data_IF_876090000904
#
_entry.id   IF_876090000904
#
_cell.length_a   1.000
_cell.length_b   1.000
_cell.length_c   1.000
_cell.angle_alpha   90.00
_cell.angle_beta   90.00
_cell.angle_gamma   90.00
#
_symmetry.space_group_name_H-M   'P 1'
#
loop_
_entity.id
_entity.type
_entity.pdbx_description
1 polymer ?
#
# COMPACT_ATOMS: atom_id res chain seq x y z
N UNK A 1 16.67 -19.91 -2.11
CA UNK A 1 16.70 -18.28 -2.99
C UNK A 1 16.05 -17.99 -2.81
N UNK A 2 14.68 -17.93 -2.56
CA UNK A 2 13.51 -16.85 -2.38
C UNK A 2 13.31 -15.87 -1.05
N UNK A 3 13.72 -16.96 0.05
CA UNK A 3 13.70 -16.10 1.22
C UNK A 3 15.29 -15.21 1.41
N UNK A 4 16.16 -15.40 1.05
CA UNK A 4 17.45 -14.57 1.05
C UNK A 4 17.28 -13.15 0.08
N UNK A 5 16.67 -13.55 -1.15
CA UNK A 5 16.41 -12.10 -1.82
C UNK A 5 15.20 -11.09 -1.41
N UNK A 6 14.04 -11.84 -0.28
CA UNK A 6 13.10 -11.14 0.34
C UNK A 6 13.52 -10.53 1.57
N UNK A 7 14.97 -11.45 2.18
CA UNK A 7 15.52 -10.72 3.10
C UNK A 7 16.26 -9.99 2.94
N UNK A 8 17.36 -9.62 1.44
CA UNK A 8 18.20 -8.25 1.23
C UNK A 8 17.17 -7.72 1.14
N UNK A 9 15.76 -7.31 0.36
CA UNK A 9 14.80 -6.40 -0.30
C UNK A 9 14.43 -5.70 1.56
N UNK A 10 14.06 -6.49 2.27
CA UNK A 10 13.94 -6.16 3.68
C UNK A 10 14.84 -5.32 4.63
N UNK A 11 16.23 -5.88 4.36
CA UNK A 11 17.43 -5.11 5.02
C UNK A 11 17.63 -3.65 4.36
N UNK A 12 17.46 -4.23 2.90
CA UNK A 12 17.49 -2.36 2.51
C UNK A 12 16.22 -1.28 2.48
N UNK A 13 15.72 -1.73 2.60
CA UNK A 13 14.35 -0.53 2.87
C UNK A 13 14.52 -0.41 4.92
N UNK A 14 14.96 -0.91 5.51
CA UNK A 14 15.55 -1.08 6.74
C UNK A 14 16.32 0.01 7.03
N UNK A 15 17.92 -0.34 6.23
CA UNK A 15 18.59 0.55 5.96
C UNK A 15 18.06 2.17 5.87
N UNK A 16 17.39 2.15 4.45
CA UNK A 16 16.89 3.78 4.25
C UNK A 16 15.94 4.47 5.92
N UNK A 17 15.70 3.28 6.28
CA UNK A 17 14.59 3.78 7.56
C UNK A 17 15.38 4.47 8.98
N UNK A 18 16.32 3.45 9.17
CA UNK A 18 17.76 3.75 9.93
C UNK A 18 18.47 5.05 9.71
N UNK A 19 18.27 5.56 8.20
CA UNK A 19 19.10 6.46 7.77
C UNK A 19 18.21 7.65 8.20
N UNK A 20 16.75 7.54 7.93
CA UNK A 20 16.19 8.55 8.25
C UNK A 20 15.47 9.24 9.47
N UNK A 21 15.62 7.81 10.27
CA UNK A 21 15.51 8.04 11.73
C UNK A 21 16.72 8.91 12.21
N UNK A 22 18.35 8.19 11.93
CA UNK A 22 19.39 8.84 12.55
C UNK A 22 19.37 10.37 12.25
N UNK A 23 19.25 10.67 10.84
CA UNK A 23 19.21 12.08 10.67
C UNK A 23 17.88 13.32 11.19
N UNK A 24 17.29 12.03 11.36
CA UNK A 24 16.39 13.07 12.48
C UNK A 24 16.70 13.42 13.61
N UNK A 25 17.13 12.18 14.87
CA UNK A 25 17.65 12.40 15.48
C UNK A 25 19.09 13.41 15.97
N UNK A 26 19.67 13.14 15.06
CA UNK A 26 21.07 14.20 14.85
C UNK A 26 20.40 16.18 14.60
N UNK A 27 19.19 15.85 14.27
CA UNK A 27 18.28 17.19 14.12
C UNK A 27 18.29 17.72 12.50
N UNK A 28 19.10 17.11 11.59
CA UNK A 28 19.08 17.50 10.17
C UNK A 28 17.32 17.14 9.56
N UNK A 29 16.99 16.19 9.89
CA UNK A 29 15.19 16.24 9.26
C UNK A 29 14.38 16.63 10.52
N UNK A 30 13.42 16.89 10.03
CA UNK A 30 12.15 17.49 10.95
C UNK A 30 11.00 16.53 10.49
N UNK A 31 9.91 16.33 11.28
CA UNK A 31 8.65 15.98 10.48
C UNK A 31 7.81 16.87 9.73
N UNK A 32 8.01 18.60 9.32
CA UNK A 32 7.65 19.01 8.76
C UNK A 32 8.24 18.94 7.23
N UNK A 33 9.75 18.62 7.15
CA UNK A 33 10.48 17.52 6.04
C UNK A 33 10.07 16.62 5.53
N UNK A 34 9.52 15.41 6.38
CA UNK A 34 8.47 14.70 5.88
C UNK A 34 7.07 14.62 5.44
N UNK A 35 6.23 15.89 5.53
CA UNK A 35 5.21 15.79 4.82
C UNK A 35 5.06 16.61 3.60
N UNK A 36 6.12 17.22 3.54
CA UNK A 36 6.89 17.95 1.77
C UNK A 36 7.09 16.46 1.00
N UNK A 37 7.85 15.31 1.78
CA UNK A 37 8.14 14.12 0.91
C UNK A 37 7.30 13.23 0.81
N UNK A 38 6.42 13.08 1.81
CA UNK A 38 4.87 12.47 1.44
C UNK A 38 4.39 13.27 0.30
N UNK A 39 3.67 14.37 0.41
CA UNK A 39 2.94 14.87 -0.61
C UNK A 39 4.01 14.59 -1.94
N UNK A 40 5.25 14.84 -2.28
CA UNK A 40 5.95 14.21 -3.73
C UNK A 40 5.03 12.79 -4.03
N UNK A 41 5.58 11.81 -2.91
CA UNK A 41 5.37 10.19 -3.24
C UNK A 41 3.83 10.44 -3.79
N UNK A 42 2.56 10.96 -2.69
CA UNK A 42 1.88 10.72 -3.29
C UNK A 42 1.19 11.33 -4.60
N UNK A 43 2.07 12.07 -5.29
CA UNK A 43 1.07 13.33 -5.83
C UNK A 43 2.02 13.31 -7.14
N UNK A 44 3.22 12.62 -7.33
CA UNK A 44 4.08 13.01 -7.85
C UNK A 44 4.52 11.09 -8.17
N UNK A 45 5.12 10.42 -7.23
CA UNK A 45 5.69 9.22 -7.48
C UNK A 45 4.80 8.57 -7.68
N UNK A 46 3.81 7.91 -7.00
CA UNK A 46 2.92 7.15 -6.93
C UNK A 46 2.15 7.16 -8.52
N UNK A 47 1.78 7.99 -8.98
CA UNK A 47 1.58 8.42 -10.42
C UNK A 47 2.55 7.69 -11.37
N UNK A 48 3.94 8.15 -11.51
CA UNK A 48 4.77 7.60 -11.97
C UNK A 48 4.83 6.00 -11.80
N UNK A 49 5.24 5.81 -10.56
CA UNK A 49 5.02 4.16 -10.31
C UNK A 49 3.60 3.38 -11.19
N UNK A 50 2.70 3.80 -11.14
CA UNK A 50 1.08 3.22 -11.47
C UNK A 50 1.93 3.50 -13.61
N UNK A 51 1.62 4.63 -13.90
CA UNK A 51 2.35 4.56 -15.35
C UNK A 51 3.19 3.46 -15.91
N UNK A 52 4.21 4.09 -15.19
CA UNK A 52 5.70 3.11 -15.52
C UNK A 52 5.30 1.65 -15.79
N UNK A 53 4.52 1.18 -14.68
CA UNK A 53 4.27 -0.27 -14.12
C UNK A 53 3.54 -1.04 -15.59
N UNK A 54 2.78 0.06 -16.24
CA UNK A 54 1.52 -0.27 -17.46
C UNK A 54 2.45 -0.68 -19.00
N UNK A 55 3.64 0.73 -18.77
CA UNK A 55 4.96 0.80 -19.97
C UNK A 55 5.85 -0.23 -20.32
N UNK A 56 5.53 -1.28 -18.87
CA UNK A 56 6.84 -2.21 -19.39
C UNK A 56 6.06 -3.42 -19.93
N UNK A 57 4.76 -3.18 -19.96
CA UNK A 57 4.01 -4.44 -20.84
C UNK A 57 3.41 -3.92 -22.17
N UNK A 58 3.13 -4.96 -22.63
CA UNK A 58 1.92 -5.06 -23.68
C UNK A 58 0.72 -5.67 -23.71
N UNK A 59 -0.43 -4.93 -23.93
CA UNK A 59 -1.44 -5.39 -24.05
C UNK A 59 -2.03 -6.97 -24.40
N UNK A 60 -2.30 -8.10 -24.40
CA UNK A 60 -3.34 -8.59 -24.38
C UNK A 60 -4.47 -9.00 -23.51
N UNK A 61 -5.44 -9.44 -24.39
CA UNK A 61 -7.03 -10.06 -23.55
C UNK A 61 -6.44 -10.79 -22.42
N UNK A 62 -5.38 -11.68 -22.81
CA UNK A 62 -5.92 -12.44 -21.73
C UNK A 62 -4.75 -11.58 -20.26
N UNK A 63 -3.89 -10.67 -20.32
CA UNK A 63 -3.43 -10.15 -19.67
C UNK A 63 -4.30 -9.35 -19.11
N UNK A 64 -5.08 -8.47 -19.47
CA UNK A 64 -6.27 -7.73 -19.32
C UNK A 64 -7.32 -8.66 -18.51
N UNK A 65 -7.37 -9.72 -18.71
CA UNK A 65 -8.43 -10.24 -17.97
C UNK A 65 -8.06 -10.85 -16.27
N UNK A 66 -6.43 -11.00 -16.52
CA UNK A 66 -5.65 -11.30 -15.58
C UNK A 66 -5.62 -10.10 -14.20
N UNK A 67 -5.41 -9.15 -15.29
CA UNK A 67 -5.44 -7.60 -14.00
C UNK A 67 -6.63 -7.44 -13.43
N UNK A 68 -7.95 -7.49 -14.28
CA UNK A 68 -9.27 -7.51 -13.46
C UNK A 68 -9.75 -8.12 -12.44
N UNK A 69 -9.02 -9.51 -13.07
CA UNK A 69 -8.93 -11.06 -11.94
C UNK A 69 -8.81 -10.15 -10.36
N UNK A 70 -7.13 -9.75 -10.20
CA UNK A 70 -6.62 -9.54 -9.67
C UNK A 70 -6.99 -8.43 -9.13
N UNK A 71 -7.77 -7.21 -9.30
CA UNK A 71 -8.26 -6.17 -9.03
C UNK A 71 -9.83 -6.97 -7.89
N UNK A 72 -10.46 -7.47 -8.87
CA UNK A 72 -11.57 -7.91 -8.04
C UNK A 72 -10.99 -8.92 -6.65
N UNK A 73 -10.34 -9.90 -7.01
CA UNK A 73 -9.76 -10.53 -6.26
C UNK A 73 -9.15 -9.82 -4.56
N UNK A 74 -8.07 -9.16 -5.11
CA UNK A 74 -7.64 -7.99 -4.30
C UNK A 74 -8.78 -7.29 -3.47
N UNK A 75 -9.73 -6.62 -4.09
CA UNK A 75 -10.74 -6.17 -3.68
C UNK A 75 -12.20 -7.00 -2.33
N UNK A 76 -12.18 -8.13 -3.12
CA UNK A 76 -12.83 -8.84 -2.15
C UNK A 76 -12.06 -9.61 -0.78
N UNK A 77 -11.08 -9.90 -1.24
CA UNK A 77 -10.27 -10.14 0.18
C UNK A 77 -10.34 -9.35 1.14
N UNK A 78 -9.87 -7.96 0.81
CA UNK A 78 -10.17 -6.99 1.59
C UNK A 78 -11.42 -6.31 1.96
N UNK A 79 -12.71 -6.07 1.13
CA UNK A 79 -14.03 -6.23 2.10
C UNK A 79 -14.19 -7.17 2.92
N UNK A 80 -14.01 -8.82 2.58
CA UNK A 80 -14.11 -10.05 3.77
C UNK A 80 -13.81 -9.69 4.93
N UNK A 81 -11.76 -9.17 4.81
CA UNK A 81 -11.30 -9.06 5.76
C UNK A 81 -11.85 -7.82 6.84
N UNK A 82 -12.49 -6.77 6.16
CA UNK A 82 -13.49 -5.58 6.90
C UNK A 82 -14.48 -5.98 7.19
N UNK A 83 -15.54 -6.79 6.95
CA UNK A 83 -16.74 -7.10 6.95
C UNK A 83 -16.34 -8.26 8.39
N UNK A 84 -15.58 -9.00 8.06
CA UNK A 84 -15.71 -9.94 9.71
C UNK A 84 -14.52 -9.05 10.49
N UNK A 85 -14.21 -8.04 10.50
CA UNK A 85 -13.45 -7.42 11.54
C UNK A 85 -14.42 -6.38 12.03
N UNK A 86 -15.45 -6.31 11.04
CA UNK A 86 -17.24 -5.21 11.46
C UNK A 86 -17.37 -6.43 12.40
N UNK A 87 -18.11 -7.49 12.15
CA UNK A 87 -18.76 -8.31 12.76
C UNK A 87 -18.54 -8.86 14.10
N UNK A 88 -16.86 -8.95 14.40
CA UNK A 88 -16.65 -9.59 15.30
C UNK A 88 -16.29 -8.41 16.60
N UNK A 89 -15.77 -6.96 16.02
CA UNK A 89 -16.19 -5.96 16.98
C UNK A 89 -17.03 -5.16 17.03
N UNK A 90 -17.89 -5.11 16.51
CA UNK A 90 -19.20 -4.81 16.30
C UNK A 90 -19.14 -3.34 16.85
N UNK A 91 -19.89 -3.43 18.40
CA UNK A 91 -20.20 -2.12 19.07
C UNK A 91 -18.92 -1.62 19.48
N UNK A 92 -17.56 -2.27 19.84
CA UNK A 92 -16.38 -1.86 19.91
C UNK A 92 -15.97 -0.85 18.61
N UNK A 93 -16.23 -0.85 17.94
CA UNK A 93 -16.23 0.00 16.79
C UNK A 93 -16.28 1.67 17.02
N UNK A 94 -17.28 1.39 18.33
CA UNK A 94 -17.19 3.43 18.95
C UNK A 94 -16.16 3.81 19.31
N UNK A 95 -15.06 3.04 19.51
CA UNK A 95 -13.68 2.72 20.10
C UNK A 95 -12.70 3.38 19.45
N UNK A 96 -11.59 4.65 18.74
CA UNK A 96 -10.95 4.87 17.50
C UNK A 96 -9.89 3.72 17.40
N UNK A 97 -9.64 3.63 18.52
CA UNK A 97 -8.82 2.28 18.32
C UNK A 97 -9.00 0.77 17.51
N UNK A 98 -10.22 0.47 17.90
CA UNK A 98 -10.81 -0.58 17.23
C UNK A 98 -11.07 -0.25 15.64
N UNK A 99 -11.37 1.44 15.61
CA UNK A 99 -11.84 1.34 13.71
C UNK A 99 -10.34 1.67 13.35
N UNK A 100 -9.42 1.74 14.04
CA UNK A 100 -7.97 2.01 13.17
C UNK A 100 -7.36 0.14 13.16
N UNK A 101 -7.67 -0.72 14.41
CA UNK A 101 -7.68 -2.14 14.55
C UNK A 101 -8.21 -2.12 13.10
N UNK A 102 -9.31 -2.16 13.01
CA UNK A 102 -10.07 -2.67 11.52
C UNK A 102 -9.55 -2.33 10.26
N UNK A 103 -8.99 -0.86 9.69
CA UNK A 103 -8.57 -0.69 8.80
C UNK A 103 -7.02 -1.53 8.40
N UNK A 104 -6.38 -1.05 9.40
CA UNK A 104 -4.94 -1.86 9.48
C UNK A 104 -4.86 -2.93 9.37
N UNK A 105 -5.99 -3.88 10.02
CA UNK A 105 -5.99 -5.38 9.59
C UNK A 105 -5.79 -5.98 7.86
N UNK A 106 -6.46 -4.61 6.97
CA UNK A 106 -6.47 -4.69 5.17
C UNK A 106 -5.39 -3.89 4.86
N UNK A 107 -5.58 -2.81 5.26
CA UNK A 107 -4.57 -1.59 4.16
C UNK A 107 -2.74 -1.97 4.93
N UNK A 108 -2.48 -2.33 3.65
CA UNK A 108 -0.99 -2.72 3.83
C UNK A 108 0.38 -1.37 2.97
N UNK A 109 1.15 -1.22 3.05
CA UNK A 109 2.23 -0.60 2.27
C UNK A 109 2.82 -1.35 0.76
N UNK A 110 1.30 -1.54 0.06
CA UNK A 110 1.64 -2.37 -1.26
C UNK A 110 2.47 -2.17 -2.55
N UNK A 111 2.22 -0.69 -2.82
CA UNK A 111 2.89 -0.07 -3.46
C UNK A 111 4.73 0.58 -3.40
N UNK A 112 4.74 1.01 -2.15
CA UNK A 112 6.84 0.91 -1.70
C UNK A 112 6.99 -0.43 -0.92
N UNK A 113 6.53 -1.33 -0.38
CA UNK A 113 6.57 -2.33 0.17
C UNK A 113 6.86 -3.29 -0.24
N UNK A 114 5.50 -3.49 -0.92
CA UNK A 114 4.84 -5.04 -1.35
C UNK A 114 5.83 -5.39 -2.75
N UNK A 115 5.42 -4.04 -3.38
CA UNK A 115 6.08 -4.19 -5.26
C UNK A 115 7.30 -4.42 -5.40
N UNK A 116 8.07 -3.66 -4.89
CA UNK A 116 9.41 -4.43 -4.81
C UNK A 116 10.05 -5.87 -4.26
N UNK A 117 9.14 -6.81 -3.18
CA UNK A 117 9.17 -7.71 -3.23
C UNK A 117 8.95 -8.71 -4.01
N UNK A 118 7.57 -8.22 -4.92
CA UNK A 118 7.64 -9.61 -5.74
C UNK A 118 8.29 -9.20 -6.95
N UNK A 119 8.64 -7.88 -7.51
CA UNK A 119 9.58 -7.89 -7.93
C UNK A 119 10.89 -8.42 -8.29
N UNK A 120 11.63 -8.64 -6.80
CA UNK A 120 12.75 -9.09 -6.59
C UNK A 120 12.51 -10.92 -6.59
N UNK A 121 11.59 -11.48 -6.93
CA UNK A 121 11.05 -12.86 -6.57
C UNK A 121 11.15 -12.86 -8.23
N UNK A 122 10.21 -12.38 -9.12
CA UNK A 122 9.91 -12.25 -10.09
C UNK A 122 10.19 -11.36 -11.42
N UNK A 123 11.88 -11.22 -11.41
CA UNK A 123 12.08 -10.57 -12.11
C UNK A 123 11.82 -10.63 -13.74
N UNK A 124 11.88 -12.05 -14.34
CA UNK A 124 11.60 -12.35 -15.47
C UNK A 124 9.67 -12.08 -15.82
N UNK A 125 9.33 -11.42 -14.52
CA UNK A 125 7.44 -11.38 -15.29
C UNK A 125 7.16 -10.11 -14.54
N UNK A 126 7.09 -9.12 -15.33
CA UNK A 126 6.52 -7.71 -15.60
C UNK A 126 5.29 -7.68 -14.85
N UNK A 127 4.22 -8.46 -15.10
CA UNK A 127 2.83 -8.27 -14.90
C UNK A 127 2.67 -8.25 -13.13
N UNK A 128 3.69 -9.04 -12.53
CA UNK A 128 3.64 -8.37 -10.75
C UNK A 128 3.56 -7.27 -10.47
N UNK A 129 4.61 -6.70 -11.35
CA UNK A 129 4.20 -5.04 -10.84
C UNK A 129 3.06 -4.83 -11.09
N UNK A 130 2.15 -4.83 -12.12
CA UNK A 130 0.63 -4.27 -12.64
C UNK A 130 -0.24 -4.80 -11.09
N UNK A 131 0.21 -6.33 -11.03
CA UNK A 131 -0.85 -7.20 -10.08
C UNK A 131 -0.89 -6.05 -8.60
N UNK A 132 0.51 -5.87 -8.11
CA UNK A 132 0.73 -4.45 -6.81
C UNK A 132 -0.08 -3.60 -7.05
N UNK A 133 -0.05 -2.86 -8.33
CA UNK A 133 -0.53 -2.06 -8.54
C UNK A 133 -2.39 -1.71 -8.56
N UNK A 134 -2.69 -3.08 -9.09
CA UNK A 134 -4.27 -3.46 -9.07
C UNK A 134 -4.81 -3.53 -7.58
N UNK A 135 -4.01 -4.40 -6.64
CA UNK A 135 -4.05 -4.41 -5.10
C UNK A 135 -3.94 -3.29 -4.33
N UNK A 136 -3.04 -1.95 -5.11
CA UNK A 136 -2.95 -0.76 -4.78
C UNK A 136 -4.20 0.33 -5.06
N UNK A 137 -4.44 -0.01 -5.93
CA UNK A 137 -5.96 0.43 -6.37
C UNK A 137 -7.31 0.13 -5.89
N UNK A 138 -7.17 -1.14 -5.34
CA UNK A 138 -8.53 -1.33 -5.00
C UNK A 138 -8.64 -1.09 -3.65
N UNK A 139 -7.12 -1.19 -2.65
CA UNK A 139 -6.93 -0.26 -1.60
C UNK A 139 -7.15 1.07 -1.51
N UNK A 140 -6.83 1.41 -2.72
CA UNK A 140 -6.67 3.07 -2.40
C UNK A 140 -8.01 3.62 -2.99
N UNK A 141 -8.91 2.60 -3.27
CA UNK A 141 -10.54 3.11 -3.41
C UNK A 141 -11.07 2.71 -1.73
N UNK A 142 -10.71 1.64 -1.17
CA UNK A 142 -11.37 1.58 -0.06
C UNK A 142 -10.51 2.57 1.28
N UNK A 143 -9.47 3.10 0.97
CA UNK A 143 -8.74 4.03 2.01
C UNK A 143 -9.69 5.25 2.18
N UNK A 144 -10.26 5.98 0.59
CA UNK A 144 -10.56 7.07 0.34
C UNK A 144 -11.79 6.93 0.83
N UNK A 145 -13.32 5.81 1.07
CA UNK A 145 -14.62 5.75 1.43
C UNK A 145 -14.33 5.15 3.28
N UNK A 146 -14.06 3.49 3.34
CA UNK A 146 -14.22 3.15 4.66
C UNK A 146 -13.23 3.77 5.17
N UNK A 147 -11.79 4.27 4.63
CA UNK A 147 -10.81 4.35 5.78
C UNK A 147 -11.35 5.31 6.36
N UNK A 148 -11.48 6.53 5.18
CA UNK A 148 -11.91 8.08 6.27
C UNK A 148 -12.72 8.05 6.81
N UNK A 149 -13.98 7.54 6.58
CA UNK A 149 -14.83 7.25 7.50
C UNK A 149 -14.91 6.80 9.00
N UNK A 150 -13.67 5.50 8.77
CA UNK A 150 -13.37 5.11 10.11
C UNK A 150 -12.53 5.74 11.15
N UNK A 151 -11.81 6.24 10.27
CA UNK A 151 -10.87 7.51 10.99
C UNK A 151 -11.42 8.70 11.30
N UNK A 152 -12.47 9.35 10.56
CA UNK A 152 -13.14 10.57 10.67
C UNK A 152 -14.48 10.49 11.61
N UNK A 153 -15.30 9.61 11.27
CA UNK A 153 -16.31 9.44 11.42
C UNK A 153 -17.20 9.87 10.70
N UNK A 154 -17.20 10.94 9.88
CA UNK A 154 -17.83 11.74 9.23
C UNK A 154 -18.43 11.63 8.10
N UNK A 155 -19.48 11.06 7.53
CA UNK A 155 -19.64 10.81 6.15
C UNK A 155 -19.83 12.05 5.24
N UNK A 156 -19.91 13.42 6.02
CA UNK A 156 -19.58 14.55 4.84
C UNK A 156 -18.25 13.97 4.12
N UNK A 157 -17.06 13.81 4.68
CA UNK A 157 -15.27 13.07 4.03
C UNK A 157 -15.96 11.81 2.71
N UNK A 158 -16.69 11.11 2.94
CA UNK A 158 -17.05 9.85 2.35
C UNK A 158 -17.68 10.91 0.95
N UNK A 159 -16.60 11.36 0.14
CA UNK A 159 -17.50 11.94 -1.04
C UNK A 159 -17.19 11.09 -2.39
N UNK A 160 -17.98 10.08 -3.12
CA UNK A 160 -17.52 9.63 -4.54
C UNK A 160 -16.44 10.17 -5.42
N UNK A 161 -16.50 11.63 -5.24
CA UNK A 161 -16.06 12.61 -5.96
C UNK A 161 -14.22 12.30 -5.45
N UNK A 162 -14.07 11.99 -4.30
CA UNK A 162 -12.40 12.19 -3.57
C UNK A 162 -12.22 10.59 -3.63
N UNK A 163 -13.37 9.59 -3.80
CA UNK A 163 -12.79 8.50 -4.15
C UNK A 163 -12.24 8.00 -5.44
N UNK A 164 -12.90 8.98 -6.37
CA UNK A 164 -12.73 8.67 -7.61
C UNK A 164 -11.45 9.84 -8.34
N UNK A 165 -11.49 11.07 -7.91
CA UNK A 165 -10.74 11.85 -8.13
C UNK A 165 -9.26 12.05 -6.95
N UNK A 166 -8.30 11.03 -6.79
CA UNK A 166 -7.57 10.75 -5.88
C UNK A 166 -6.37 10.55 -7.25
N UNK A 167 -5.06 11.01 -6.47
CA UNK A 167 -3.40 10.88 -7.72
C UNK A 167 -3.73 9.34 -8.13
N UNK A 168 -3.73 8.56 -7.76
CA UNK A 168 -3.63 6.95 -7.46
C UNK A 168 -4.78 6.23 -8.53
N UNK A 169 -6.37 6.57 -8.57
CA UNK A 169 -7.42 6.48 -9.83
C UNK A 169 -7.00 7.51 -10.54
N UNK A 170 -6.66 8.60 -10.73
CA UNK A 170 -6.15 9.50 -12.23
C UNK A 170 -5.16 8.43 -12.88
N UNK A 171 -4.31 8.66 -11.62
CA UNK A 171 -2.81 7.54 -12.69
C UNK A 171 -3.61 6.30 -13.50
N UNK A 172 -4.11 5.74 -13.08
CA UNK A 172 -4.98 4.44 -13.40
C UNK A 172 -5.58 5.10 -14.73
N UNK A 173 -6.41 5.80 -14.43
CA UNK A 173 -7.41 6.44 -15.87
C UNK A 173 -6.11 6.75 -16.81
N UNK A 174 -5.29 7.39 -16.65
CA UNK A 174 -4.43 7.59 -17.54
C UNK A 174 -3.50 6.02 -17.96
N UNK A 175 -2.77 5.62 -16.89
CA UNK A 175 -2.08 4.01 -17.32
C UNK A 175 -2.84 2.98 -18.32
N UNK A 176 -4.44 2.53 -18.04
CA UNK A 176 -4.94 2.00 -18.65
C UNK A 176 -5.36 1.99 -20.04
N UNK A 177 -5.87 3.43 -20.68
CA UNK A 177 -6.22 3.59 -21.62
C UNK A 177 -4.60 4.07 -22.45
N UNK A 178 -3.50 4.14 -21.81
CA UNK A 178 -2.32 3.92 -22.67
C UNK A 178 -1.88 2.59 -22.91
N UNK A 179 -2.26 1.72 -22.19
CA UNK A 179 -1.68 0.11 -22.12
C UNK A 179 -2.75 -0.24 -23.08
N UNK A 180 -3.90 -0.20 -22.80
CA UNK A 180 -5.29 -0.77 -24.46
C UNK A 180 -4.78 -0.04 -25.79
N UNK A 181 -4.83 1.31 -25.85
CA UNK A 181 -4.09 1.44 -27.35
C UNK A 181 -2.78 1.04 -27.69
N UNK A 182 -1.94 0.76 -26.58
CA UNK A 182 -0.73 0.35 -26.71
C UNK A 182 0.53 1.62 -27.34
N UNK A 183 -0.22 2.91 -26.54
CA UNK A 183 0.86 4.06 -26.65
C UNK A 183 1.88 3.69 -25.84
N UNK A 184 3.03 3.78 -26.37
CA UNK A 184 4.18 3.92 -25.71
C UNK A 184 5.19 5.59 -25.61
N UNK A 185 4.99 6.07 -24.18
CA UNK A 185 5.38 7.33 -23.84
C UNK A 185 7.20 7.54 -24.64
N UNK A 186 6.74 8.82 -24.93
CA UNK A 186 8.36 9.37 -25.23
C UNK A 186 9.43 8.88 -24.02
N UNK A 187 10.85 8.57 -25.28
CA UNK A 187 11.57 8.27 -24.14
C UNK A 187 12.35 9.10 -22.80
N UNK A 188 12.62 10.35 -22.90
CA UNK A 188 12.14 11.25 -22.37
C UNK A 188 11.61 11.06 -20.56
N UNK A 189 9.93 11.10 -21.12
CA UNK A 189 9.04 10.45 -19.94
C UNK A 189 8.93 9.37 -19.38
N UNK A 190 9.38 8.25 -19.73
CA UNK A 190 9.52 7.01 -19.85
C UNK A 190 10.81 6.92 -18.44
N UNK A 191 12.05 7.58 -18.89
CA UNK A 191 12.84 7.96 -17.81
C UNK A 191 12.50 8.72 -16.92
N UNK A 192 11.81 9.90 -16.78
CA UNK A 192 11.40 10.09 -15.34
C UNK A 192 10.55 9.57 -14.42
N UNK A 193 9.43 8.71 -15.07
CA UNK A 193 8.30 8.52 -14.55
C UNK A 193 9.07 6.65 -14.03
N UNK A 194 10.35 6.44 -14.70
CA UNK A 194 11.21 5.39 -13.93
C UNK A 194 11.79 6.01 -13.17
N UNK A 195 12.62 6.91 -12.92
CA UNK A 195 13.13 7.52 -11.56
C UNK A 195 12.12 7.89 -10.51
N UNK A 196 10.99 8.03 -10.87
CA UNK A 196 9.83 8.15 -9.93
C UNK A 196 9.64 7.19 -9.62
N UNK A 197 9.66 5.87 -9.79
CA UNK A 197 9.16 4.78 -9.22
C UNK A 197 10.56 4.23 -8.70
N UNK A 198 11.55 4.34 -8.95
CA UNK A 198 12.70 3.89 -8.34
C UNK A 198 13.31 4.67 -6.76
N UNK A 199 13.34 5.55 -6.84
CA UNK A 199 13.09 6.77 -5.58
C UNK A 199 12.26 6.56 -4.42
N UNK A 200 10.61 6.00 -5.20
CA UNK A 200 9.78 5.99 -4.53
C UNK A 200 9.67 4.96 -2.60
N UNK A 201 10.28 3.97 -2.75
CA UNK A 201 10.58 2.88 -1.73
C UNK A 201 11.36 3.68 -0.74
N UNK A 202 12.52 3.71 -1.28
CA UNK A 202 13.60 4.65 -0.54
C UNK A 202 12.84 5.53 -0.10
N UNK A 203 12.73 6.96 -0.16
CA UNK A 203 11.97 7.69 0.35
C UNK A 203 11.11 7.27 1.05
N UNK A 204 10.38 6.65 0.54
CA UNK A 204 8.84 6.43 1.60
C UNK A 204 9.39 5.48 3.23
N UNK A 205 10.72 4.83 3.01
CA UNK A 205 11.32 4.17 4.24
C UNK A 205 12.30 5.48 5.42
N UNK A 206 12.50 6.26 4.25
CA UNK A 206 13.16 7.53 5.01
C UNK A 206 12.23 7.99 5.70
N UNK A 207 10.77 8.35 5.05
CA UNK A 207 10.30 9.35 5.41
C UNK A 207 9.60 8.60 6.83
N UNK A 208 9.13 6.94 6.95
CA UNK A 208 8.97 6.25 7.79
C UNK A 208 9.72 6.33 9.08
N UNK A 209 11.63 6.41 8.96
CA UNK A 209 12.09 6.49 9.75
C UNK A 209 12.17 7.75 10.05
N UNK A 210 12.02 8.65 9.54
CA UNK A 210 11.91 10.60 10.21
C UNK A 210 10.99 10.07 11.30
N UNK A 211 9.61 10.00 10.90
CA UNK A 211 8.33 9.52 11.70
C UNK A 211 8.59 9.07 12.69
N UNK A 212 9.28 7.63 12.99
CA UNK A 212 9.66 6.83 13.95
C UNK A 212 10.55 7.63 15.06
N UNK A 213 11.64 8.49 14.41
CA UNK A 213 12.46 9.29 15.79
C UNK A 213 11.67 10.25 16.37
N UNK A 214 10.80 10.77 15.56
CA UNK A 214 9.47 11.39 16.71
C UNK A 214 8.49 11.28 17.52
N UNK A 215 8.58 9.56 17.54
CA UNK A 215 7.78 8.94 18.54
C UNK A 215 8.93 8.50 19.56
N UNK A 216 7.64 8.26 21.08
CA UNK A 216 7.91 7.57 21.83
C UNK A 216 8.03 6.03 21.77
N UNK A 217 9.37 5.30 21.93
CA UNK A 217 9.59 4.38 21.96
C UNK A 217 8.79 3.64 23.06
N UNK A 218 8.50 3.95 23.75
CA UNK A 218 7.63 3.02 24.99
C UNK A 218 6.04 3.53 24.55
N UNK A 219 5.64 4.13 23.88
CA UNK A 219 4.50 4.68 23.31
C UNK A 219 4.08 3.38 22.01
N UNK A 220 5.52 3.40 21.09
CA UNK A 220 5.52 2.08 20.04
C UNK A 220 5.36 0.84 20.59
N UNK A 221 5.98 0.43 21.40
CA UNK A 221 6.19 -1.17 22.06
C UNK A 221 4.98 -1.14 23.41
N UNK A 222 4.80 -0.35 23.87
CA UNK A 222 3.53 -0.46 24.91
C UNK A 222 2.11 -0.55 24.39
N UNK A 223 1.50 -0.57 23.00
CA UNK A 223 0.33 -0.65 22.65
C UNK A 223 -0.13 -2.47 22.73
N UNK A 224 -0.42 -3.01 23.64
CA UNK A 224 -0.89 -4.15 22.91
C UNK A 224 -2.09 -4.34 21.59
N UNK A 225 -2.87 -3.46 21.63
CA UNK A 225 -4.04 -3.54 20.13
C UNK A 225 -3.14 -3.64 18.68
N UNK A 226 -1.35 -2.71 19.18
CA UNK A 226 -0.68 -2.60 17.83
C UNK A 226 -0.11 -4.14 17.38
N UNK A 227 -0.08 -4.64 18.33
CA UNK A 227 0.70 -6.16 17.98
C UNK A 227 -0.59 -6.86 17.73
N UNK A 228 -1.73 -7.25 18.22
CA UNK A 228 -3.15 -6.94 17.86
C UNK A 228 -3.05 -6.91 15.99
N UNK A 229 -2.95 -6.02 15.61
CA UNK A 229 -3.18 -5.08 14.55
C UNK A 229 -1.82 -6.13 13.33
N UNK A 230 -0.92 -6.16 14.06
CA UNK A 230 0.11 -6.30 13.31
C UNK A 230 0.07 -7.69 13.10
N UNK A 231 -0.38 -8.63 13.85
CA UNK A 231 -0.89 -10.49 13.90
C UNK A 231 -2.25 -10.52 12.69
N UNK A 232 -2.76 -9.34 13.14
CA UNK A 232 -4.14 -9.88 11.42
C UNK A 232 -3.52 -9.31 10.75
N UNK A 233 -2.73 -8.37 10.41
CA UNK A 233 -2.09 -7.76 8.83
C UNK A 233 -1.19 -8.85 8.79
N UNK A 234 -0.19 -9.39 9.21
CA UNK A 234 0.96 -10.03 8.96
C UNK A 234 0.75 -11.64 8.47
N UNK A 235 -0.51 -11.94 9.48
CA UNK A 235 -1.09 -13.50 9.53
C UNK A 235 -2.31 -14.11 9.28
N UNK A 236 -3.00 -13.48 9.70
CA UNK A 236 -4.64 -13.72 9.48
C UNK A 236 -4.69 -13.12 8.15
N UNK A 237 -5.16 -11.89 7.70
CA UNK A 237 -5.04 -11.62 6.03
C UNK A 237 -4.61 -12.06 5.37
N UNK A 238 -3.10 -12.44 5.18
CA UNK A 238 -2.40 -13.41 4.54
C UNK A 238 -2.79 -14.70 4.24
N UNK A 239 -3.39 -15.18 5.44
CA UNK A 239 -3.65 -16.65 5.47
C UNK A 239 -5.47 -16.44 4.90
N UNK A 240 -6.30 -15.22 5.08
CA UNK A 240 -7.30 -15.56 4.86
C UNK A 240 -7.40 -15.04 3.33
N UNK A 241 -6.12 -14.85 2.68
CA UNK A 241 -6.04 -14.31 1.30
C UNK A 241 -6.02 -15.61 0.75
N UNK A 242 -4.83 -16.71 1.36
CA UNK A 242 -4.50 -17.63 0.29
C UNK A 242 -5.44 -18.63 0.55
N UNK A 243 -6.21 -18.51 1.27
CA UNK A 243 -7.67 -19.70 1.73
C UNK A 243 -8.23 -19.72 0.46
N UNK A 244 -8.69 -18.16 0.50
CA UNK A 244 -9.61 -17.81 -0.87
C UNK A 244 -9.63 -18.42 -2.23
N UNK A 245 -7.88 -17.80 -2.39
CA UNK A 245 -7.28 -17.95 -3.88
C UNK A 245 -6.64 -19.42 -4.07
N UNK A 246 -6.55 -19.97 -2.96
CA UNK A 246 -5.63 -21.61 -3.43
C UNK A 246 -6.87 -22.78 -3.80
N UNK A 247 -7.98 -22.65 -3.37
CA UNK A 247 -9.20 -23.78 -3.84
C UNK A 247 -9.16 -22.85 -5.26
N UNK A 248 -8.66 -22.11 -6.50
CA UNK A 248 -9.41 -21.92 -7.13
C UNK A 248 -8.06 -22.09 -7.94
N UNK A 249 -9.20 -23.00 -9.30
CA UNK A 249 -7.62 -23.64 -9.96
C UNK A 249 -7.11 -22.62 -11.48
N UNK A 250 -8.15 -21.54 -11.68
CA UNK A 250 -7.84 -20.59 -12.87
C UNK A 250 -6.50 -19.93 -12.57
N UNK A 251 -6.04 -19.77 -11.49
CA UNK A 251 -4.96 -18.46 -10.99
C UNK A 251 -3.98 -19.10 -11.31
N UNK A 252 -2.76 -19.16 -11.71
CA UNK A 252 -1.70 -19.03 -11.86
C UNK A 252 -0.72 -19.09 -10.24
N UNK A 253 0.58 -19.75 -10.32
CA UNK A 253 1.21 -19.13 -9.21
C UNK A 253 1.89 -17.97 -8.55
N UNK A 254 1.82 -17.45 -9.94
CA UNK A 254 2.50 -15.99 -9.90
C UNK A 254 1.22 -15.72 -9.59
N UNK A 255 -0.31 -15.17 -9.89
CA UNK A 255 -1.37 -14.57 -9.15
C UNK A 255 -1.68 -14.94 -7.56
N UNK A 256 -1.39 -16.54 -7.28
CA UNK A 256 -1.52 -16.91 -5.67
C UNK A 256 -0.31 -16.34 -5.37
N UNK A 257 0.93 -16.38 -4.99
CA UNK A 257 2.13 -15.66 -4.79
C UNK A 257 2.64 -14.27 -4.47
N UNK A 258 1.98 -13.94 -5.36
CA UNK A 258 1.82 -12.18 -5.67
C UNK A 258 0.76 -11.59 -4.88
N UNK A 259 -0.26 -12.01 -4.63
CA UNK A 259 -1.68 -11.75 -4.10
C UNK A 259 -0.93 -12.05 -2.35
N UNK A 260 -0.56 -13.29 -1.90
CA UNK A 260 -0.05 -13.52 -0.61
C UNK A 260 0.97 -12.76 0.04
N UNK A 261 1.92 -12.31 -0.67
CA UNK A 261 2.88 -11.22 -0.63
C UNK A 261 2.33 -9.97 -0.45
N UNK A 262 1.45 -9.48 -1.36
CA UNK A 262 0.79 -7.92 -1.32
C UNK A 262 -0.12 -7.61 -0.55
N UNK A 263 -0.43 -9.11 0.54
CA UNK A 263 -1.57 -9.09 1.85
C UNK A 263 -0.39 -9.26 2.75
N UNK A 264 0.95 -9.19 2.83
CA UNK A 264 1.66 -9.98 3.58
C UNK A 264 2.72 -8.38 4.08
N UNK A 265 2.42 -7.22 3.32
CA UNK A 265 2.96 -6.04 3.81
C UNK A 265 2.52 -5.49 5.19
N UNK A 266 3.74 -4.93 5.85
CA UNK A 266 3.29 -3.97 7.14
C UNK A 266 1.98 -2.90 6.63
N UNK A 267 1.19 -2.66 7.57
CA UNK A 267 0.60 -1.42 7.68
C UNK A 267 0.50 -0.27 6.56
N UNK A 268 -0.20 0.37 6.06
CA UNK A 268 -0.28 1.38 5.23
C UNK A 268 0.63 2.83 5.80
N UNK A 269 1.70 3.24 5.11
CA UNK A 269 1.91 4.64 6.46
C UNK A 269 0.77 6.09 5.97
N UNK A 270 -0.25 5.54 4.93
CA UNK A 270 -1.14 6.55 4.62
C UNK A 270 -2.21 6.68 5.64
N UNK A 271 -2.41 5.43 6.41
CA UNK A 271 -3.19 5.83 7.80
C UNK A 271 -2.89 6.61 8.74
N UNK A 272 -1.57 6.56 9.23
CA UNK A 272 -0.82 7.90 9.86
C UNK A 272 -1.28 9.45 9.03
N UNK A 273 -1.00 9.57 7.97
CA UNK A 273 -1.09 10.40 7.09
C UNK A 273 -2.63 10.89 7.03
N UNK A 274 -4.03 10.12 7.08
CA UNK A 274 -4.97 10.55 6.89
C UNK A 274 -5.38 10.78 8.27
N UNK A 275 -4.87 10.08 9.43
CA UNK A 275 -5.26 10.52 10.77
C UNK A 275 -4.84 12.09 11.46
N UNK A 276 -3.43 12.23 10.38
CA UNK A 276 -3.31 14.14 10.56
C UNK A 276 -3.70 14.87 10.02
N UNK A 277 -4.54 14.63 8.81
CA UNK A 277 -5.12 15.43 8.00
C UNK A 277 -5.97 15.19 8.52
N UNK A 278 -7.23 14.33 8.91
CA UNK A 278 -8.18 14.49 9.88
C UNK A 278 -8.39 14.92 11.75
N UNK A 279 -7.03 15.16 12.06
CA UNK A 279 -7.54 15.98 13.44
C UNK A 279 -7.85 14.50 14.64
N UNK A 280 -7.51 13.02 13.80
CA UNK A 280 -8.44 11.85 14.54
C UNK A 280 -7.23 10.94 14.62
N UNK A 281 -7.44 10.83 15.79
CA UNK A 281 -6.61 9.08 16.19
C UNK A 281 -5.14 8.49 15.68
N UNK A 282 -4.32 10.16 16.12
CA UNK A 282 -3.21 10.33 15.63
C UNK A 282 -1.71 9.32 16.41
N UNK A 283 -2.01 8.82 17.33
CA UNK A 283 -1.44 8.08 18.59
C UNK A 283 -1.85 6.74 18.30
N UNK A 284 -3.14 6.08 17.41
CA UNK A 284 -3.96 4.49 17.01
C UNK A 284 -3.12 4.33 16.18
N UNK A 285 -2.94 5.29 14.76
CA UNK A 285 -2.33 5.34 13.44
C UNK A 285 -0.60 5.21 13.20
N UNK A 286 -0.11 5.72 14.24
CA UNK A 286 1.36 6.05 14.36
C UNK A 286 2.00 4.80 14.53
#
# INVERSE_FOLDING_TARGET
>A
MGFTIVLGCVLSMMAFMAMGYAMAKAKLAKVEHSRTLSAFLVYCATPGMIISSFQTMCFTPEVGKKLLLFFLASLAVQLIMYGAMVLILGKRLEEGKFRILTIGSFMGNVGFFGRPLVEALFPDQPIVACYSMMFATSMNLLIFTIGEFMISRDRKYITIKRAFINPTILAVMVAIPLYLLRIKLPSGIQSIMLTLREMSAPICMFVLGVRLASMDLKDVFGQPIAYLGSALKLIAFPLLAYAIVYFMPWFDSTFKITLLITTGTPCAAVMLSLAELHDCEQKNAA
#
